data_IF_565920132376
#
_entry.id   IF_565920132376
#
_cell.length_a   1.000
_cell.length_b   1.000
_cell.length_c   1.000
_cell.angle_alpha   90.00
_cell.angle_beta   90.00
_cell.angle_gamma   90.00
#
_symmetry.space_group_name_H-M   'P 1'
#
loop_
_entity.id
_entity.type
_entity.pdbx_description
1 polymer ?
#
# COMPACT_ATOMS: atom_id res chain seq x y z
N UNK A 1 0.16 12.74 46.06
CA UNK A 1 -0.13 11.99 47.29
C UNK A 1 -0.38 10.31 47.31
N UNK A 2 -0.02 9.51 47.01
CA UNK A 2 0.18 8.26 46.42
C UNK A 2 -1.29 6.79 46.56
N UNK A 3 -2.10 6.35 45.77
CA UNK A 3 -3.57 6.46 45.81
C UNK A 3 -2.93 4.91 46.41
N UNK A 4 -2.85 4.72 47.93
CA UNK A 4 -2.52 3.81 48.66
C UNK A 4 -3.31 2.37 48.61
N UNK A 5 -4.77 2.81 47.75
CA UNK A 5 -5.85 1.98 47.78
C UNK A 5 -6.06 1.66 46.38
N UNK A 6 -5.71 2.14 45.40
CA UNK A 6 -5.90 1.81 44.29
C UNK A 6 -6.03 0.53 43.52
N UNK A 7 -5.03 -0.46 43.73
CA UNK A 7 -5.23 -1.68 43.22
C UNK A 7 -6.08 -2.44 43.92
N UNK A 8 -6.81 -2.40 45.65
CA UNK A 8 -7.71 -3.05 45.53
C UNK A 8 -8.85 -2.39 45.15
N UNK A 9 -9.09 -1.28 44.99
CA UNK A 9 -10.34 -1.09 44.30
C UNK A 9 -10.52 -1.35 42.70
N UNK A 10 -9.37 -1.05 42.01
CA UNK A 10 -9.55 -1.88 41.14
C UNK A 10 -10.28 -3.30 40.81
N UNK A 11 -9.10 -4.11 42.12
CA UNK A 11 -9.16 -5.59 42.06
C UNK A 11 -11.15 -5.40 42.30
N UNK A 12 -11.34 -5.16 43.40
CA UNK A 12 -12.66 -5.20 43.60
C UNK A 12 -14.05 -5.19 42.86
N UNK A 13 -13.68 -3.85 42.08
CA UNK A 13 -14.63 -3.49 40.86
C UNK A 13 -14.27 -4.36 39.72
N UNK A 14 -13.41 -5.01 39.50
CA UNK A 14 -13.14 -6.44 38.21
C UNK A 14 -13.96 -7.43 38.60
N UNK A 15 -13.75 -7.87 40.17
CA UNK A 15 -14.73 -9.22 40.72
C UNK A 15 -15.62 -8.96 40.49
N UNK A 16 -16.09 -7.55 40.90
CA UNK A 16 -17.54 -7.36 40.54
C UNK A 16 -18.68 -7.34 39.00
N UNK A 17 -17.76 -6.25 38.44
CA UNK A 17 -17.83 -6.75 36.66
C UNK A 17 -18.12 -7.90 36.01
N UNK A 18 -16.88 -8.57 36.49
CA UNK A 18 -16.94 -10.05 36.22
C UNK A 18 -16.69 -11.03 36.68
N UNK A 19 -17.55 -11.26 37.87
CA UNK A 19 -18.26 -12.18 38.49
C UNK A 19 -18.78 -13.43 37.86
N UNK A 20 -19.53 -13.35 36.43
CA UNK A 20 -19.99 -14.68 36.31
C UNK A 20 -19.03 -15.21 35.27
N UNK A 21 -17.52 -14.58 34.96
CA UNK A 21 -16.78 -15.43 34.44
C UNK A 21 -15.45 -16.09 35.30
N UNK A 22 -15.59 -14.79 36.26
CA UNK A 22 -14.57 -15.55 37.74
C UNK A 22 -15.38 -16.28 38.20
N UNK A 23 -14.21 -17.76 38.64
CA UNK A 23 -12.73 -17.95 38.13
C UNK A 23 -12.33 -18.77 36.76
N UNK A 24 -13.63 -19.03 36.23
CA UNK A 24 -13.48 -20.39 35.17
C UNK A 24 -13.04 -19.70 33.95
N UNK A 25 -13.58 -18.82 33.77
CA UNK A 25 -13.00 -18.00 32.22
C UNK A 25 -12.34 -16.76 32.48
N UNK A 26 -11.94 -16.13 33.79
CA UNK A 26 -11.19 -14.84 33.94
C UNK A 26 -10.50 -15.27 35.20
N UNK A 27 -8.96 -14.36 35.13
CA UNK A 27 -8.46 -14.38 36.32
C UNK A 27 -7.75 -12.75 36.09
N UNK A 28 -8.35 -12.49 37.71
CA UNK A 28 -7.73 -11.00 37.73
C UNK A 28 -6.24 -10.98 38.41
N UNK A 29 -5.57 -10.80 38.45
CA UNK A 29 -4.07 -10.78 38.89
C UNK A 29 -3.49 -8.98 38.97
N UNK A 30 -3.38 -8.39 40.24
CA UNK A 30 -3.19 -7.24 40.48
C UNK A 30 -4.34 -6.24 39.27
N UNK A 31 -3.20 -5.42 38.47
CA UNK A 31 -3.77 -4.47 37.51
C UNK A 31 -4.30 -5.00 36.38
N UNK A 32 -4.32 -5.98 36.33
CA UNK A 32 -3.98 -6.98 34.72
C UNK A 32 -5.23 -8.07 34.71
N UNK A 33 -5.88 -8.58 33.65
CA UNK A 33 -7.29 -9.44 33.81
C UNK A 33 -6.88 -10.69 32.87
N UNK A 34 -6.52 -11.83 32.84
CA UNK A 34 -6.29 -12.85 31.99
C UNK A 34 -7.16 -13.91 31.45
N UNK A 35 -8.00 -13.17 30.23
CA UNK A 35 -8.78 -14.20 30.07
C UNK A 35 -8.47 -15.56 29.97
N UNK A 36 -8.83 -16.46 30.50
CA UNK A 36 -8.54 -18.12 29.96
C UNK A 36 -8.72 -18.44 28.60
N UNK A 37 -7.44 -19.00 27.79
CA UNK A 37 -7.81 -19.80 26.78
C UNK A 37 -8.74 -21.07 26.88
N UNK A 38 -9.31 -21.62 25.73
CA UNK A 38 -10.16 -22.72 25.48
C UNK A 38 -9.26 -23.71 26.17
N UNK A 39 -9.61 -24.38 27.40
CA UNK A 39 -8.89 -26.01 28.59
C UNK A 39 -9.12 -26.64 27.43
N UNK A 40 -10.01 -27.21 26.47
CA UNK A 40 -9.71 -28.26 25.15
C UNK A 40 -9.65 -27.64 24.29
N UNK A 41 -8.63 -27.84 23.08
CA UNK A 41 -9.16 -27.55 21.94
C UNK A 41 -9.84 -28.54 20.99
N UNK A 42 -10.55 -29.05 21.63
CA UNK A 42 -11.60 -30.07 21.56
C UNK A 42 -11.35 -30.88 19.44
N UNK A 43 -10.00 -31.68 20.08
CA UNK A 43 -9.84 -32.48 18.44
C UNK A 43 -10.23 -33.50 18.76
N UNK A 44 -11.08 -33.64 17.43
CA UNK A 44 -11.61 -35.08 16.66
C UNK A 44 -10.89 -35.56 15.75
N UNK A 45 -10.57 -36.76 15.52
CA UNK A 45 -9.25 -37.38 14.82
C UNK A 45 -8.08 -36.82 14.47
N UNK A 46 -7.46 -36.02 15.52
CA UNK A 46 -6.09 -34.92 15.22
C UNK A 46 -6.55 -33.92 14.20
N UNK A 47 -7.71 -33.23 14.27
CA UNK A 47 -8.35 -32.15 13.96
C UNK A 47 -8.96 -31.49 14.68
N UNK A 48 -8.79 -29.86 15.13
CA UNK A 48 -9.82 -28.92 15.65
C UNK A 48 -11.28 -29.34 15.60
N UNK A 49 -12.22 -29.46 16.32
CA UNK A 49 -13.76 -29.11 16.24
C UNK A 49 -13.62 -28.15 15.02
N UNK A 50 -14.82 -27.91 14.39
CA UNK A 50 -15.28 -27.04 13.63
C UNK A 50 -16.63 -26.69 14.10
N UNK A 51 -16.82 -25.73 13.72
CA UNK A 51 -18.25 -24.78 13.88
C UNK A 51 -19.26 -25.42 12.93
N UNK A 52 -20.21 -25.85 13.39
CA UNK A 52 -21.42 -26.18 13.01
C UNK A 52 -22.12 -25.50 12.00
N UNK A 53 -22.04 -24.55 11.75
CA UNK A 53 -22.39 -23.59 11.03
C UNK A 53 -21.52 -22.54 9.71
N UNK A 54 -20.39 -23.13 10.16
CA UNK A 54 -19.30 -22.93 8.96
C UNK A 54 -17.88 -23.64 9.36
N UNK A 55 -18.01 -24.77 8.52
CA UNK A 55 -16.89 -25.91 8.64
C UNK A 55 -15.15 -25.05 8.39
N UNK A 56 -14.87 -23.79 8.21
CA UNK A 56 -13.85 -22.98 7.98
C UNK A 56 -13.65 -22.50 9.69
N UNK A 57 -14.32 -22.45 10.34
CA UNK A 57 -14.32 -21.99 12.08
C UNK A 57 -13.85 -23.03 12.82
N UNK A 58 -12.46 -22.74 13.39
CA UNK A 58 -12.57 -23.92 14.70
C UNK A 58 -13.21 -22.88 16.07
N UNK A 59 -13.79 -24.30 16.22
CA UNK A 59 -15.14 -24.11 17.44
C UNK A 59 -13.98 -23.02 18.59
N UNK A 60 -12.71 -24.41 19.31
CA UNK A 60 -12.28 -23.39 20.30
C UNK A 60 -12.14 -21.86 20.59
N UNK A 61 -11.30 -21.59 19.07
CA UNK A 61 -11.25 -20.49 18.81
C UNK A 61 -12.43 -19.59 19.03
N UNK A 62 -13.60 -19.88 18.28
CA UNK A 62 -14.95 -19.18 17.92
C UNK A 62 -15.46 -18.82 19.45
N UNK A 63 -15.32 -19.79 20.10
CA UNK A 63 -15.92 -20.21 21.73
C UNK A 63 -15.01 -19.13 22.49
N UNK A 64 -13.53 -18.83 22.42
CA UNK A 64 -12.67 -17.55 23.29
C UNK A 64 -12.96 -16.34 22.14
N UNK A 65 -13.48 -15.91 21.24
CA UNK A 65 -13.83 -15.04 20.71
C UNK A 65 -14.90 -14.34 21.23
N UNK A 66 -16.01 -15.10 21.44
CA UNK A 66 -17.57 -15.04 22.31
C UNK A 66 -16.99 -14.60 23.56
N UNK A 67 -16.35 -15.62 23.76
CA UNK A 67 -16.06 -15.06 25.53
C UNK A 67 -15.14 -13.45 25.61
N UNK A 68 -14.40 -13.43 25.24
CA UNK A 68 -13.51 -12.03 24.64
C UNK A 68 -14.97 -11.06 24.69
N UNK A 69 -15.74 -11.26 24.05
CA UNK A 69 -16.91 -10.13 23.43
C UNK A 69 -17.58 -10.39 24.60
N UNK A 70 -18.04 -11.45 25.09
CA UNK A 70 -18.76 -11.32 26.51
C UNK A 70 -18.50 -10.54 27.56
N UNK A 71 -16.80 -10.42 27.95
CA UNK A 71 -16.11 -9.73 28.98
C UNK A 71 -15.90 -8.39 28.59
N UNK A 72 -15.46 -7.92 27.39
CA UNK A 72 -15.23 -6.23 27.11
C UNK A 72 -16.74 -5.71 27.04
N UNK A 73 -18.25 -6.01 26.72
CA UNK A 73 -19.51 -5.42 26.97
C UNK A 73 -19.96 -5.67 28.39
N UNK A 74 -19.17 -6.45 29.42
CA UNK A 74 -19.20 -6.47 30.38
C UNK A 74 -18.90 -4.85 31.66
N UNK A 75 -17.45 -5.20 30.86
CA UNK A 75 -16.71 -3.59 31.06
C UNK A 75 -17.23 -2.88 30.51
N UNK A 76 -17.53 -2.39 29.10
CA UNK A 76 -18.34 -1.53 29.00
C UNK A 76 -19.60 -1.43 29.44
N UNK A 77 -20.52 -1.75 30.01
CA UNK A 77 -21.78 -1.87 30.40
C UNK A 77 -21.41 -0.54 31.66
N UNK A 78 -20.59 -1.28 32.56
CA UNK A 78 -19.87 -0.67 33.75
C UNK A 78 -19.19 0.44 33.18
N UNK A 79 -18.89 0.84 32.14
CA UNK A 79 -18.03 2.10 31.57
C UNK A 79 -16.36 2.24 31.83
N UNK A 80 -16.22 0.96 32.53
CA UNK A 80 -14.83 0.61 31.74
C UNK A 80 -14.18 0.90 30.58
N UNK A 81 -13.20 1.78 30.69
CA UNK A 81 -12.71 1.91 29.51
C UNK A 81 -10.84 0.63 28.99
N UNK A 82 -10.67 1.09 27.75
CA UNK A 82 -9.47 0.17 27.12
C UNK A 82 -8.58 0.96 26.20
N UNK A 83 -7.41 1.36 27.02
CA UNK A 83 -6.44 2.51 26.67
C UNK A 83 -5.53 2.12 25.44
N UNK A 84 -5.61 2.24 23.83
CA UNK A 84 -4.83 1.87 22.48
C UNK A 84 -5.19 3.02 21.74
N UNK A 85 -4.78 4.42 22.32
CA UNK A 85 -4.83 5.85 21.69
C UNK A 85 -4.35 6.81 22.07
N UNK A 86 -3.38 6.79 22.72
CA UNK A 86 -2.09 7.67 23.19
C UNK A 86 -2.88 8.50 24.42
N UNK A 87 -3.93 8.17 25.06
CA UNK A 87 -4.59 8.56 26.01
C UNK A 87 -5.80 9.92 25.63
N UNK A 88 -6.01 9.58 24.15
CA UNK A 88 -7.27 10.34 23.62
C UNK A 88 -8.81 9.49 24.19
N UNK A 89 -9.08 9.56 25.04
CA UNK A 89 -10.34 8.37 25.40
C UNK A 89 -11.74 8.45 24.99
N UNK A 90 -11.66 9.93 23.85
CA UNK A 90 -12.40 10.00 23.53
C UNK A 90 -12.90 9.03 21.50
N UNK A 91 -11.61 8.35 21.29
CA UNK A 91 -11.13 8.10 20.00
C UNK A 91 -10.92 6.21 20.15
N UNK A 92 -11.10 5.52 21.36
CA UNK A 92 -10.88 4.17 21.76
C UNK A 92 -11.40 3.32 20.84
N UNK A 93 -12.92 3.76 20.68
CA UNK A 93 -13.52 2.86 19.93
C UNK A 93 -13.70 2.74 18.45
N UNK A 94 -12.93 4.10 17.86
CA UNK A 94 -12.84 3.91 16.28
C UNK A 94 -11.22 3.35 15.90
N UNK A 95 -10.39 3.20 16.78
CA UNK A 95 -8.95 2.75 16.68
C UNK A 95 -9.22 1.19 16.94
N UNK A 96 -10.09 0.85 17.89
CA UNK A 96 -10.19 -0.88 18.37
C UNK A 96 -10.06 -1.16 17.59
N UNK A 97 -11.21 -1.64 16.31
CA UNK A 97 -11.00 -2.63 14.84
C UNK A 97 -10.07 -2.55 14.72
N UNK A 98 -8.72 -0.98 14.27
CA UNK A 98 -8.09 -1.34 13.33
C UNK A 98 -6.32 -2.12 14.20
N UNK A 99 -6.66 -1.57 15.50
CA UNK A 99 -5.41 -2.55 16.49
C UNK A 99 -5.99 -4.04 16.64
N UNK A 100 -6.81 -4.51 16.58
CA UNK A 100 -7.49 -5.82 16.28
C UNK A 100 -7.12 -6.87 15.00
N UNK A 101 -7.35 -5.78 14.70
CA UNK A 101 -7.18 -6.18 12.99
C UNK A 101 -5.33 -6.44 12.57
N UNK A 102 -4.52 -5.50 12.94
CA UNK A 102 -3.31 -5.23 13.11
C UNK A 102 -2.68 -6.51 13.37
N UNK A 103 -3.60 -7.45 14.58
CA UNK A 103 -2.90 -8.30 15.52
C UNK A 103 -3.15 -9.51 14.69
N UNK A 104 -4.55 -9.30 14.11
CA UNK A 104 -4.94 -10.79 13.16
C UNK A 104 -3.96 -10.90 12.33
N UNK A 105 -3.54 -9.63 11.52
CA UNK A 105 -3.16 -9.87 10.60
C UNK A 105 -1.35 -10.16 10.24
N UNK A 106 -0.49 -9.75 11.58
CA UNK A 106 0.50 -9.69 12.18
C UNK A 106 1.14 -11.09 12.93
N UNK A 107 2.46 -11.36 11.69
CA UNK A 107 3.08 -12.79 11.69
C UNK A 107 3.19 -13.10 13.32
N UNK A 108 2.99 -14.08 14.00
CA UNK A 108 3.57 -14.64 15.39
C UNK A 108 4.67 -15.83 15.53
N UNK A 109 5.78 -14.48 16.19
CA UNK A 109 7.04 -15.17 16.16
C UNK A 109 7.24 -16.80 15.91
N UNK A 110 6.24 -16.94 17.21
CA UNK A 110 6.11 -18.80 17.57
C UNK A 110 5.59 -19.61 16.19
N UNK A 111 4.41 -18.91 15.69
CA UNK A 111 3.97 -19.91 15.00
C UNK A 111 4.44 -19.65 13.08
N UNK A 112 5.03 -18.38 12.84
CA UNK A 112 5.64 -18.07 11.99
C UNK A 112 4.33 -18.09 11.15
N UNK A 113 3.63 -17.81 11.55
CA UNK A 113 2.39 -17.38 10.34
C UNK A 113 1.39 -16.38 11.26
N UNK A 114 0.64 -15.70 10.79
CA UNK A 114 -0.40 -14.57 10.89
C UNK A 114 -1.53 -15.62 11.84
N UNK A 115 -2.63 -14.81 12.95
CA UNK A 115 -3.80 -15.61 13.12
C UNK A 115 -4.59 -16.00 12.17
N UNK A 116 -4.94 -14.77 11.43
CA UNK A 116 -5.65 -14.71 10.28
C UNK A 116 -5.50 -15.85 9.48
N UNK A 117 -4.31 -16.30 8.82
CA UNK A 117 -3.73 -17.26 8.05
C UNK A 117 -3.72 -18.41 9.14
N UNK A 118 -3.39 -18.99 9.97
CA UNK A 118 -3.52 -19.74 10.73
C UNK A 118 -5.63 -20.69 11.06
N UNK A 119 -6.24 -19.14 10.63
CA UNK A 119 -7.65 -19.43 10.65
C UNK A 119 -7.93 -20.20 9.31
N UNK A 120 -7.64 -19.40 8.57
CA UNK A 120 -8.96 -18.98 6.81
C UNK A 120 -7.45 -20.12 6.36
N UNK A 121 -6.53 -20.43 6.64
CA UNK A 121 -5.60 -20.86 5.15
C UNK A 121 -5.27 -20.33 4.44
N UNK A 122 -5.49 -18.73 4.07
CA UNK A 122 -5.52 -17.77 3.56
C UNK A 122 -4.83 -16.73 4.20
N UNK A 123 -3.81 -16.03 3.11
CA UNK A 123 -3.21 -14.18 3.83
C UNK A 123 -4.27 -13.52 3.55
N UNK A 124 -4.36 -12.36 4.83
CA UNK A 124 -5.04 -11.57 4.62
C UNK A 124 -4.85 -10.32 3.58
N UNK A 125 -5.98 -10.53 2.79
CA UNK A 125 -5.18 -8.98 1.96
C UNK A 125 -5.87 -7.88 2.51
N UNK A 126 -5.16 -6.72 2.57
CA UNK A 126 -5.23 -5.31 3.38
C UNK A 126 -5.87 -4.37 2.05
N UNK A 127 -6.31 -3.15 2.76
CA UNK A 127 -6.69 -2.17 1.70
C UNK A 127 -5.08 -1.52 0.63
N UNK A 128 -4.36 -1.57 1.93
CA UNK A 128 -3.24 -1.20 1.15
C UNK A 128 -2.72 -2.08 -0.28
N UNK A 129 -2.83 -3.02 0.31
CA UNK A 129 -2.10 -4.15 -0.80
C UNK A 129 -2.76 -4.25 -1.87
N UNK A 130 -4.36 -3.59 -1.91
CA UNK A 130 -5.33 -3.57 -3.26
C UNK A 130 -4.82 -1.51 -3.80
N UNK A 131 -5.11 -1.04 -3.15
CA UNK A 131 -4.90 0.38 -3.55
C UNK A 131 -4.01 1.24 -3.66
N UNK A 132 -2.92 0.66 -2.69
CA UNK A 132 -1.74 1.52 -2.08
C UNK A 132 -0.68 0.48 -2.21
N UNK A 133 0.10 0.33 -3.75
CA UNK A 133 0.85 -0.15 -3.43
C UNK A 133 2.29 -0.34 -2.75
N UNK A 134 2.53 0.66 -1.93
CA UNK A 134 3.40 1.14 -1.24
C UNK A 134 3.07 1.58 0.28
N UNK A 135 3.97 0.94 0.99
CA UNK A 135 4.27 1.12 2.54
C UNK A 135 3.25 2.80 2.84
N UNK A 136 2.53 3.10 3.92
CA UNK A 136 1.90 4.34 3.92
C UNK A 136 3.46 5.03 5.27
N UNK A 137 3.98 3.92 5.86
CA UNK A 137 4.98 4.65 6.89
C UNK A 137 5.92 4.64 6.03
N UNK A 138 6.97 5.70 6.20
CA UNK A 138 8.83 5.04 6.56
C UNK A 138 9.24 4.06 6.82
N UNK A 139 10.16 3.61 6.13
CA UNK A 139 10.94 2.29 6.39
C UNK A 139 11.40 2.42 7.99
N UNK A 140 11.41 1.86 8.75
CA UNK A 140 11.80 1.47 9.96
C UNK A 140 13.50 1.58 9.85
N UNK A 141 14.31 2.66 10.78
CA UNK A 141 15.97 2.70 10.89
C UNK A 141 16.67 1.24 11.26
N UNK A 142 15.52 0.68 12.55
CA UNK A 142 15.82 -0.65 12.86
C UNK A 142 14.74 -1.74 12.85
N UNK A 143 15.19 -2.83 13.49
CA UNK A 143 14.42 -4.30 13.61
C UNK A 143 12.56 -3.20 14.82
N UNK A 144 12.16 -3.36 14.07
CA UNK A 144 10.45 -3.27 15.29
C UNK A 144 10.22 -4.41 16.33
N UNK A 145 9.92 -3.82 17.62
CA UNK A 145 9.12 -4.95 18.41
C UNK A 145 8.15 -5.56 17.97
N UNK A 146 7.22 -6.43 18.48
CA UNK A 146 6.43 -6.66 18.06
C UNK A 146 5.46 -6.00 18.13
N UNK A 147 5.08 -5.11 19.45
CA UNK A 147 4.08 -4.12 19.48
C UNK A 147 3.95 -2.92 18.71
N UNK A 148 5.55 -2.47 18.42
CA UNK A 148 5.54 -1.46 17.42
C UNK A 148 5.19 -1.44 16.50
N UNK A 149 5.50 -2.72 15.81
CA UNK A 149 4.92 -3.12 14.72
C UNK A 149 3.08 -2.89 14.23
N UNK A 150 2.84 -3.76 15.23
CA UNK A 150 1.28 -3.88 15.50
C UNK A 150 0.06 -2.15 15.91
N UNK A 151 1.30 -1.38 16.83
CA UNK A 151 0.89 0.20 16.42
C UNK A 151 0.97 0.41 14.89
N UNK A 152 2.11 0.48 14.26
CA UNK A 152 2.15 0.95 12.69
C UNK A 152 1.49 0.41 12.13
N UNK A 153 0.95 -1.29 12.07
CA UNK A 153 -0.33 -1.42 11.13
C UNK A 153 -1.47 -0.97 11.82
N UNK A 154 -1.91 -1.18 12.61
CA UNK A 154 -2.83 -0.10 13.19
C UNK A 154 -3.21 0.98 12.54
N UNK A 155 -2.20 2.25 12.52
CA UNK A 155 -1.86 3.38 11.97
C UNK A 155 -2.60 3.33 10.40
N UNK A 156 -1.31 2.51 10.00
CA UNK A 156 -1.70 2.69 8.35
C UNK A 156 -3.63 2.05 7.80
N UNK A 157 -4.12 0.99 8.61
CA UNK A 157 -5.30 0.31 8.71
C UNK A 157 -6.17 1.69 8.82
N UNK A 158 -5.74 2.87 9.59
CA UNK A 158 -6.67 3.59 10.34
C UNK A 158 -7.44 4.94 8.92
N UNK A 159 -6.28 4.46 8.40
CA UNK A 159 -6.33 5.46 7.06
C UNK A 159 -6.48 7.23 7.18
N UNK A 160 -5.76 7.59 7.93
CA UNK A 160 -6.22 9.00 8.57
C UNK A 160 -5.91 9.73 7.24
N UNK A 161 -6.85 10.73 6.73
CA UNK A 161 -6.47 11.98 5.64
C UNK A 161 -5.37 12.75 5.88
N UNK A 162 -5.01 12.89 6.89
CA UNK A 162 -3.86 13.79 6.90
C UNK A 162 -3.08 13.01 6.74
N UNK A 163 -2.68 12.22 7.26
CA UNK A 163 -0.92 10.92 6.94
C UNK A 163 -0.69 10.88 5.90
N UNK A 164 -2.14 10.64 4.66
CA UNK A 164 -2.00 10.17 3.42
C UNK A 164 -1.90 12.15 2.59
N UNK A 165 -2.09 12.86 2.91
CA UNK A 165 -2.28 13.78 2.25
C UNK A 165 -0.54 14.63 2.73
N UNK A 166 0.05 13.80 3.80
CA UNK A 166 1.51 14.35 3.83
C UNK A 166 2.39 13.19 3.46
N UNK A 167 1.82 12.15 3.23
CA UNK A 167 2.75 10.97 2.49
C UNK A 167 2.44 11.50 0.82
N UNK A 168 1.47 11.64 0.40
CA UNK A 168 1.28 11.99 -0.83
C UNK A 168 2.13 13.36 -1.06
N UNK A 169 2.52 14.17 -0.35
CA UNK A 169 3.03 15.59 -0.43
C UNK A 169 4.41 15.19 -0.52
N UNK A 170 4.88 14.49 0.16
CA UNK A 170 6.89 14.01 0.28
C UNK A 170 7.04 12.92 -0.90
N UNK A 171 6.36 12.05 -0.91
CA UNK A 171 6.36 11.56 -2.28
C UNK A 171 6.22 12.28 -3.45
N UNK A 172 5.64 12.90 -3.72
CA UNK A 172 5.56 14.06 -4.83
C UNK A 172 6.75 14.75 -4.41
N UNK A 173 7.59 15.41 -3.94
CA UNK A 173 8.55 16.18 -3.46
C UNK A 173 9.47 15.28 -3.75
N UNK A 174 9.38 13.80 -3.17
CA UNK A 174 11.00 12.94 -3.69
C UNK A 174 11.04 12.66 -4.54
N UNK A 175 9.73 12.59 -5.45
CA UNK A 175 9.75 12.39 -7.33
C UNK A 175 10.15 13.57 -7.95
N UNK A 176 10.11 14.48 -7.32
CA UNK A 176 10.36 15.76 -8.24
C UNK A 176 11.95 16.39 -7.93
N UNK A 177 12.70 16.06 -6.84
CA UNK A 177 13.75 15.75 -6.39
C UNK A 177 14.42 14.75 -7.33
N UNK A 178 14.16 13.57 -7.25
CA UNK A 178 14.40 12.33 -8.23
C UNK A 178 14.57 12.92 -9.85
N UNK A 179 13.55 13.81 -9.68
CA UNK A 179 13.92 14.15 -11.38
C UNK A 179 14.57 15.19 -11.69
N UNK A 180 14.55 16.12 -10.95
CA UNK A 180 15.68 17.00 -11.19
C UNK A 180 17.26 17.06 -11.10
N UNK A 181 17.37 15.87 -9.79
CA UNK A 181 18.50 14.91 -10.22
C UNK A 181 18.71 14.11 -10.73
N UNK A 182 18.12 12.93 -11.78
CA UNK A 182 18.45 12.56 -12.81
C UNK A 182 18.67 13.93 -13.99
N UNK A 183 17.82 14.68 -14.34
CA UNK A 183 18.33 15.55 -15.28
C UNK A 183 19.57 16.14 -15.31
N UNK A 184 19.79 16.61 -13.81
CA UNK A 184 21.49 17.11 -13.40
C UNK A 184 22.27 15.92 -14.08
N UNK A 185 22.43 15.03 -13.25
CA UNK A 185 23.76 13.66 -13.59
C UNK A 185 23.08 13.57 -15.03
N UNK A 186 22.28 13.30 -15.87
CA UNK A 186 22.29 12.79 -16.97
C UNK A 186 22.41 14.59 -18.32
N UNK A 187 22.77 15.54 -17.81
CA UNK A 187 22.67 16.65 -18.58
C UNK A 187 23.11 16.50 -19.72
N UNK A 188 24.71 16.27 -19.50
CA UNK A 188 25.71 15.68 -20.91
C UNK A 188 25.14 14.74 -21.68
N UNK A 189 24.01 14.16 -21.31
CA UNK A 189 23.32 13.14 -22.63
C UNK A 189 22.03 13.64 -22.71
N UNK A 190 21.13 14.22 -22.24
CA UNK A 190 19.48 14.49 -22.53
C UNK A 190 19.61 15.43 -23.76
N UNK A 191 19.54 15.24 -24.75
CA UNK A 191 19.46 15.99 -25.77
C UNK A 191 18.32 16.69 -25.80
N UNK A 192 17.92 18.01 -26.04
CA UNK A 192 16.19 18.34 -25.87
C UNK A 192 16.17 19.20 -27.37
N UNK A 193 15.37 18.77 -28.33
CA UNK A 193 15.50 18.63 -29.89
C UNK A 193 14.32 19.31 -29.70
N UNK A 194 14.06 20.66 -30.77
CA UNK A 194 13.18 21.38 -30.48
C UNK A 194 12.27 21.48 -32.06
N UNK A 195 12.22 20.22 -32.83
CA UNK A 195 11.75 20.30 -34.57
C UNK A 195 10.74 21.13 -34.54
N UNK A 196 10.77 21.63 -35.67
CA UNK A 196 9.63 22.85 -36.31
C UNK A 196 8.99 21.36 -37.47
N UNK A 197 7.88 22.08 -37.84
CA UNK A 197 6.97 21.67 -39.06
C UNK A 197 8.03 21.52 -40.21
N UNK A 198 8.17 20.26 -41.10
CA UNK A 198 8.64 20.03 -41.94
C UNK A 198 10.00 19.32 -41.76
N UNK A 199 10.57 18.99 -40.63
CA UNK A 199 11.75 18.83 -40.20
C UNK A 199 11.83 17.45 -40.45
N UNK A 200 13.29 16.60 -41.03
CA UNK A 200 13.10 15.17 -40.89
C UNK A 200 14.03 14.19 -39.52
N UNK A 201 13.31 13.94 -39.01
CA UNK A 201 13.70 12.76 -37.80
C UNK A 201 13.74 11.17 -38.19
N UNK A 202 14.51 10.91 -37.92
CA UNK A 202 14.72 9.03 -37.43
C UNK A 202 14.17 8.98 -35.94
N UNK A 203 13.00 7.71 -36.23
CA UNK A 203 12.90 7.56 -34.99
C UNK A 203 13.27 6.30 -34.23
N UNK A 204 13.70 6.12 -33.19
CA UNK A 204 14.25 5.01 -32.36
C UNK A 204 13.41 4.20 -32.11
N UNK A 205 14.21 2.77 -32.73
CA UNK A 205 13.18 1.51 -32.34
C UNK A 205 13.04 1.00 -31.19
N UNK A 206 12.15 1.46 -30.42
CA UNK A 206 12.01 1.33 -29.07
C UNK A 206 11.61 -0.29 -28.72
N UNK A 207 10.97 -0.99 -29.55
CA UNK A 207 10.47 -2.66 -29.65
C UNK A 207 11.48 -3.59 -29.12
N UNK A 208 13.14 -2.93 -30.20
CA UNK A 208 13.90 -4.06 -30.01
C UNK A 208 14.77 -4.01 -28.98
N UNK A 209 14.76 -2.67 -28.04
CA UNK A 209 16.01 -2.32 -27.05
C UNK A 209 15.72 -3.67 -26.09
N UNK A 210 14.84 -4.60 -25.99
CA UNK A 210 14.58 -5.17 -24.55
C UNK A 210 15.00 -6.85 -25.74
N UNK A 211 15.09 -6.79 -26.91
CA UNK A 211 15.25 -7.93 -27.66
C UNK A 211 17.10 -8.51 -27.62
N UNK A 212 17.16 -10.11 -27.39
CA UNK A 212 18.35 -10.79 -26.95
C UNK A 212 19.04 -10.50 -29.23
N UNK A 213 18.55 -10.37 -29.79
CA UNK A 213 18.96 -9.94 -31.02
C UNK A 213 19.00 -8.62 -31.69
N UNK A 214 18.98 -7.51 -31.18
CA UNK A 214 19.05 -6.11 -31.20
C UNK A 214 20.26 -5.63 -32.15
N UNK A 215 21.80 -6.65 -32.16
CA UNK A 215 22.18 -6.20 -32.89
C UNK A 215 22.22 -6.28 -34.13
N UNK A 216 21.39 -7.24 -35.11
CA UNK A 216 20.37 -7.44 -35.60
C UNK A 216 19.26 -6.51 -36.98
N UNK A 217 18.93 -5.80 -35.80
CA UNK A 217 18.05 -4.95 -36.42
C UNK A 217 18.38 -3.52 -36.02
N UNK A 218 17.34 -2.77 -37.48
CA UNK A 218 17.73 -1.49 -37.51
C UNK A 218 17.47 -0.70 -36.48
N UNK A 219 18.27 -0.07 -35.73
CA UNK A 219 18.04 0.97 -34.65
C UNK A 219 17.25 2.08 -34.74
N UNK A 220 17.14 2.75 -36.16
CA UNK A 220 16.40 3.68 -36.24
C UNK A 220 15.33 3.36 -37.29
N UNK A 221 14.30 3.93 -37.46
CA UNK A 221 13.46 3.68 -38.41
C UNK A 221 13.09 4.22 -39.14
N UNK A 222 13.50 4.97 -40.06
CA UNK A 222 13.23 6.33 -41.55
C UNK A 222 13.69 7.38 -41.24
N UNK A 223 13.76 8.16 -42.58
CA UNK A 223 13.50 9.56 -41.84
C UNK A 223 12.34 10.05 -42.58
N UNK A 224 11.54 10.50 -41.34
CA UNK A 224 9.83 10.62 -40.94
C UNK A 224 10.15 12.26 -40.98
N UNK A 225 9.14 13.46 -41.39
CA UNK A 225 8.63 14.63 -41.34
C UNK A 225 7.91 14.57 -40.62
N UNK A 226 8.33 15.70 -39.31
CA UNK A 226 7.67 16.35 -38.28
C UNK A 226 6.45 17.39 -38.79
N UNK A 227 5.25 17.10 -38.45
CA UNK A 227 3.91 17.35 -38.56
C UNK A 227 3.70 19.11 -37.49
N UNK A 228 3.68 18.74 -36.59
CA UNK A 228 3.20 19.33 -35.07
C UNK A 228 3.57 18.63 -33.93
N UNK A 229 3.87 19.58 -32.85
CA UNK A 229 3.99 19.01 -31.90
C UNK A 229 2.70 19.15 -30.55
N UNK A 230 2.46 18.07 -29.95
CA UNK A 230 1.65 18.47 -29.23
C UNK A 230 1.32 18.70 -27.74
N UNK A 231 0.52 19.53 -27.20
CA UNK A 231 0.63 19.98 -25.55
C UNK A 231 1.52 19.18 -24.96
N UNK A 232 1.58 18.06 -24.57
CA UNK A 232 2.13 17.32 -23.87
C UNK A 232 3.56 17.11 -24.57
N UNK A 233 3.63 17.61 -25.48
CA UNK A 233 5.60 17.54 -25.89
C UNK A 233 5.76 16.46 -26.95
N UNK A 234 4.85 15.40 -27.01
CA UNK A 234 5.20 14.55 -28.16
C UNK A 234 4.69 15.02 -29.94
N UNK A 235 5.55 14.56 -30.42
CA UNK A 235 5.77 14.67 -32.14
C UNK A 235 4.54 13.63 -32.76
N UNK A 236 4.01 14.96 -33.86
CA UNK A 236 3.15 13.69 -34.80
C UNK A 236 3.79 13.61 -36.05
N UNK A 237 4.11 12.45 -36.37
CA UNK A 237 5.33 12.42 -37.78
C UNK A 237 4.51 11.83 -39.16
N UNK A 238 4.70 11.81 -40.01
CA UNK A 238 4.49 11.48 -40.98
C UNK A 238 5.75 10.45 -41.70
N UNK A 239 5.55 9.27 -42.64
CA UNK A 239 5.95 9.26 -44.14
C UNK A 239 6.38 10.16 -45.04
N UNK A 240 7.53 10.01 -45.86
CA UNK A 240 7.83 10.81 -46.92
C UNK A 240 6.95 11.28 -48.09
N UNK A 241 5.51 9.97 -48.15
CA UNK A 241 4.69 10.19 -48.84
C UNK A 241 3.63 11.11 -48.19
N UNK A 242 3.44 11.44 -47.05
CA UNK A 242 2.62 12.41 -46.23
C UNK A 242 1.37 11.61 -45.51
N UNK A 243 1.32 10.09 -45.09
CA UNK A 243 1.16 8.82 -44.45
C UNK A 243 1.92 9.46 -43.42
N UNK A 244 0.43 9.57 -42.60
CA UNK A 244 0.55 10.22 -40.92
C UNK A 244 0.63 8.59 -39.95
N UNK A 245 1.49 8.92 -39.24
CA UNK A 245 1.90 7.82 -38.04
C UNK A 245 0.04 7.66 -37.15
N UNK A 246 -0.12 6.52 -36.91
CA UNK A 246 -1.61 6.42 -36.15
C UNK A 246 -1.18 7.04 -34.58
N UNK A 247 -0.15 6.88 -33.80
CA UNK A 247 1.01 7.57 -32.56
C UNK A 247 0.95 8.75 -32.54
N UNK A 248 1.27 9.64 -32.00
CA UNK A 248 2.42 10.81 -31.56
C UNK A 248 3.44 10.35 -30.84
N UNK A 249 4.99 10.40 -31.85
CA UNK A 249 6.17 9.65 -31.17
C UNK A 249 6.91 10.62 -29.43
N UNK A 250 6.79 9.90 -28.53
CA UNK A 250 7.90 10.47 -27.67
C UNK A 250 9.34 12.00 -28.31
N UNK A 251 9.25 12.75 -27.84
CA UNK A 251 10.17 13.72 -28.05
C UNK A 251 11.83 12.77 -27.71
N UNK A 252 11.65 11.74 -26.97
CA UNK A 252 13.12 11.18 -26.20
C UNK A 252 13.80 9.88 -27.11
N UNK A 253 12.12 9.75 -28.23
CA UNK A 253 12.18 8.71 -29.54
C UNK A 253 13.08 9.25 -30.79
N UNK A 254 12.59 10.31 -30.94
CA UNK A 254 13.10 11.48 -32.42
C UNK A 254 14.56 11.95 -32.16
N UNK A 255 15.31 11.73 -33.31
CA UNK A 255 16.56 12.50 -33.65
C UNK A 255 17.03 12.54 -34.89
N UNK A 256 17.70 14.33 -34.95
CA UNK A 256 17.66 14.46 -36.17
C UNK A 256 18.41 13.78 -37.17
N UNK A 257 17.28 14.16 -38.79
CA UNK A 257 18.06 13.68 -39.33
C UNK A 257 18.63 14.29 -40.74
N UNK A 258 20.14 14.42 -40.66
CA UNK A 258 20.69 15.66 -41.44
C UNK A 258 20.58 15.23 -43.04
N UNK A 259 19.83 15.74 -43.72
CA UNK A 259 19.69 15.96 -45.46
C UNK A 259 21.35 15.88 -45.79
N UNK A 260 21.06 15.57 -46.66
CA UNK A 260 22.69 16.14 -48.08
C UNK A 260 21.92 17.87 -48.49
N UNK A 261 20.46 17.83 -48.58
CA UNK A 261 20.18 18.56 -49.98
C UNK A 261 18.28 18.73 -48.92
N UNK A 262 18.07 19.77 -49.02
CA UNK A 262 16.91 20.26 -48.31
C UNK A 262 15.64 20.02 -49.08
N UNK A 263 14.97 19.28 -48.51
CA UNK A 263 13.86 18.76 -49.02
C UNK A 263 12.30 19.80 -48.18
N UNK A 264 11.41 20.48 -49.66
CA UNK A 264 10.52 21.42 -49.05
C UNK A 264 9.56 20.97 -49.08
N UNK A 265 9.11 20.67 -47.89
CA UNK A 265 7.79 20.03 -47.76
C UNK A 265 6.54 20.95 -47.87
N UNK A 266 5.60 20.54 -48.90
CA UNK A 266 4.60 21.67 -49.14
C UNK A 266 3.64 21.80 -48.28
N UNK A 267 3.41 23.23 -47.82
CA UNK A 267 2.82 23.91 -46.34
C UNK A 267 1.07 23.31 -46.85
N UNK A 268 0.32 22.96 -47.73
CA UNK A 268 -0.69 22.82 -48.27
C UNK A 268 -0.89 21.08 -48.17
N UNK A 269 -0.29 19.79 -47.55
CA UNK A 269 -0.54 18.65 -48.03
C UNK A 269 -1.25 17.90 -46.46
N UNK A 270 -1.78 19.04 -45.78
CA UNK A 270 -1.68 18.77 -44.27
C UNK A 270 -2.97 19.35 -43.76
N UNK A 271 -4.50 19.04 -43.77
CA UNK A 271 -5.59 19.38 -43.55
C UNK A 271 -5.18 18.59 -41.64
N UNK A 272 -4.67 19.60 -41.24
CA UNK A 272 -4.38 19.41 -39.19
C UNK A 272 -4.85 21.03 -39.01
N UNK A 273 -5.77 20.86 -38.49
CA UNK A 273 -6.29 22.33 -37.59
C UNK A 273 -5.38 22.01 -36.17
N UNK A 274 -4.45 23.50 -36.23
CA UNK A 274 -3.34 23.05 -35.50
C UNK A 274 -3.73 24.27 -33.75
N UNK A 275 -5.22 24.50 -34.03
CA UNK A 275 -5.64 25.14 -32.74
C UNK A 275 -6.05 24.14 -31.20
#
# INVERSE_FOLDING_TARGET
MGWTNSVPIFHDDITFILQPEIPHNVLSFIDDIGAKGPEDWKIVNSKPAKHPANLNICLALWEFFELLNRILQQMKYCGGTFSAVNGDQSRWSTATYSVFWSECVTVYKQMGCSPYFATTGTHPLLPADIVEATYLQLPPNSLLSTTDLIACQAIDLQHCQENLDCLHSQVLSACRLAAIHFETEHAATIRNYNFKTGDLVLMSNTRIKITHNKKMKPRYLGPLVVISRNRGGAYIVCELDGSILHRPVAAFCLVPYFTREHITVPSDTFDIDTS
#
